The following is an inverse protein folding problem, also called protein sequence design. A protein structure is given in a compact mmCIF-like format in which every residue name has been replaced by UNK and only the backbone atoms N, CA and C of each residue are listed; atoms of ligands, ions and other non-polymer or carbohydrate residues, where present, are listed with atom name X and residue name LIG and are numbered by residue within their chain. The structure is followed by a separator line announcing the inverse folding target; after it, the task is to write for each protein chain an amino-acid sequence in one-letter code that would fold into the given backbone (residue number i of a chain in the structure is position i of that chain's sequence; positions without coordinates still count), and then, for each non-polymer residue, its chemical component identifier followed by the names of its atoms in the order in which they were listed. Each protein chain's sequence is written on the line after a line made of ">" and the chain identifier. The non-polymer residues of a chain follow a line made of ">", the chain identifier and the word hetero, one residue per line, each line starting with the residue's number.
data_IF_328284231743
#
_entry.id   IF_328284231743
#
_cell.length_a   1.000
_cell.length_b   1.000
_cell.length_c   1.000
_cell.angle_alpha   90.00
_cell.angle_beta   90.00
_cell.angle_gamma   90.00
#
_symmetry.space_group_name_H-M   'P 1'
#
loop_
_entity.id
_entity.type
_entity.pdbx_description
1 polymer ?
#
# COMPACT_ATOMS: atom_id res chain seq x y z
N UNK A 1 30.01 0.11 -25.90
CA UNK A 1 29.50 1.22 -25.96
C UNK A 1 27.81 1.09 -25.51
N UNK A 2 27.57 2.58 -24.96
CA UNK A 2 25.98 2.62 -23.82
C UNK A 2 24.90 1.58 -24.71
N UNK A 3 24.71 1.93 -26.01
CA UNK A 3 23.52 1.45 -26.87
C UNK A 3 23.72 -0.65 -26.37
N UNK A 4 24.97 -1.25 -26.46
CA UNK A 4 25.37 -2.39 -26.41
C UNK A 4 24.71 -3.27 -25.33
N UNK A 5 25.06 -2.30 -23.81
CA UNK A 5 24.45 -3.15 -22.61
C UNK A 5 23.25 -3.63 -22.16
N UNK A 6 21.94 -3.38 -23.11
CA UNK A 6 20.64 -3.18 -23.48
C UNK A 6 20.53 -4.77 -24.00
N UNK A 7 21.54 -5.07 -25.02
CA UNK A 7 21.14 -6.62 -25.94
C UNK A 7 22.25 -7.49 -25.64
N UNK A 8 22.89 -7.35 -24.04
CA UNK A 8 23.89 -8.36 -23.42
C UNK A 8 23.09 -9.76 -22.93
N UNK A 9 21.97 -9.72 -22.90
CA UNK A 9 21.31 -11.06 -22.64
C UNK A 9 20.63 -11.05 -23.56
N UNK A 10 20.78 -11.11 -24.85
CA UNK A 10 20.93 -11.86 -26.34
C UNK A 10 21.66 -13.06 -26.55
N UNK A 11 23.23 -12.59 -25.64
CA UNK A 11 24.80 -13.47 -26.07
C UNK A 11 24.57 -14.37 -25.21
N UNK A 12 24.56 -13.94 -23.56
CA UNK A 12 24.94 -14.58 -22.44
C UNK A 12 23.29 -14.76 -21.57
N UNK A 13 23.71 -15.39 -20.47
CA UNK A 13 22.63 -16.01 -19.76
C UNK A 13 22.55 -14.42 -18.89
N UNK A 14 21.46 -14.22 -17.80
CA UNK A 14 20.90 -13.17 -17.20
C UNK A 14 22.16 -12.52 -16.08
N UNK A 15 22.59 -14.26 -15.40
CA UNK A 15 23.29 -13.68 -14.64
C UNK A 15 24.50 -13.21 -14.84
N UNK A 16 25.25 -13.75 -16.54
CA UNK A 16 26.65 -13.23 -16.45
C UNK A 16 26.42 -11.83 -17.51
N UNK A 17 25.34 -11.58 -17.47
CA UNK A 17 24.78 -10.52 -18.08
C UNK A 17 24.35 -9.47 -17.44
N UNK A 18 24.23 -9.67 -16.00
CA UNK A 18 23.99 -8.85 -14.84
C UNK A 18 25.60 -8.34 -13.97
N UNK A 19 26.60 -9.55 -14.12
CA UNK A 19 28.37 -9.34 -13.63
C UNK A 19 28.74 -8.50 -14.98
N UNK A 20 28.65 -8.84 -16.24
CA UNK A 20 29.18 -7.89 -17.13
C UNK A 20 28.89 -5.98 -17.29
N UNK A 21 27.43 -6.02 -16.87
CA UNK A 21 26.84 -4.61 -16.03
C UNK A 21 27.27 -4.06 -15.51
N UNK A 22 27.79 -4.59 -14.46
CA UNK A 22 28.40 -4.06 -12.98
C UNK A 22 29.15 -4.03 -13.19
N UNK A 23 30.38 -4.80 -13.87
CA UNK A 23 31.74 -4.41 -14.11
C UNK A 23 31.77 -3.35 -14.88
N UNK A 24 30.76 -2.88 -16.37
CA UNK A 24 30.90 -1.98 -16.89
C UNK A 24 30.27 -0.54 -15.91
N UNK A 25 30.03 -0.59 -14.99
CA UNK A 25 29.70 0.63 -14.42
C UNK A 25 30.88 0.76 -13.19
N UNK A 26 31.06 0.13 -12.26
CA UNK A 26 32.27 -0.07 -11.98
C UNK A 26 33.50 0.78 -12.18
N UNK A 27 33.84 0.51 -13.97
CA UNK A 27 34.80 0.98 -14.73
C UNK A 27 34.81 2.17 -15.01
N UNK A 28 33.21 2.37 -15.04
CA UNK A 28 32.46 4.30 -15.50
C UNK A 28 32.50 4.86 -15.04
N UNK A 29 32.24 4.63 -13.56
CA UNK A 29 31.96 4.97 -12.06
C UNK A 29 32.89 5.49 -11.20
N UNK A 30 34.37 4.60 -11.43
CA UNK A 30 35.43 4.27 -10.72
C UNK A 30 35.61 3.95 -9.45
N UNK A 31 34.83 2.96 -8.82
CA UNK A 31 33.81 2.40 -8.34
C UNK A 31 33.89 1.02 -8.13
N UNK A 32 34.14 0.23 -6.96
CA UNK A 32 33.67 -1.30 -6.67
C UNK A 32 32.33 -1.37 -5.94
N UNK A 33 31.73 -2.65 -6.53
CA UNK A 33 30.25 -2.91 -5.81
C UNK A 33 30.16 -4.13 -5.39
N UNK A 34 31.48 -4.65 -4.55
CA UNK A 34 31.38 -6.23 -3.98
C UNK A 34 30.11 -6.46 -3.47
N UNK A 35 29.49 -5.70 -2.40
CA UNK A 35 28.04 -5.62 -1.37
C UNK A 35 27.05 -5.99 -3.07
N UNK A 36 26.87 -5.17 -3.53
CA UNK A 36 25.84 -5.06 -4.78
C UNK A 36 25.98 -6.73 -5.76
N UNK A 37 26.96 -7.16 -5.75
CA UNK A 37 27.25 -8.86 -6.20
C UNK A 37 27.23 -9.94 -5.63
N UNK A 38 26.92 -9.30 -4.13
CA UNK A 38 26.35 -10.98 -3.19
C UNK A 38 25.25 -10.91 -3.16
N UNK A 39 24.38 -11.68 -3.61
CA UNK A 39 22.73 -11.91 -3.37
C UNK A 39 22.69 -13.32 -3.68
N UNK A 40 21.10 -13.93 -3.33
CA UNK A 40 21.09 -15.09 -3.28
C UNK A 40 20.23 -15.12 -4.56
N UNK A 41 18.91 -13.82 -5.09
CA UNK A 41 17.68 -14.01 -5.83
C UNK A 41 18.30 -14.62 -7.07
N UNK A 42 17.07 -15.57 -7.77
CA UNK A 42 17.42 -15.70 -9.26
C UNK A 42 17.50 -14.58 -10.54
N UNK A 43 18.45 -14.42 -10.69
CA UNK A 43 18.58 -13.02 -11.85
C UNK A 43 17.89 -13.45 -13.20
N UNK A 44 18.08 -14.90 -13.33
CA UNK A 44 17.04 -15.42 -14.71
C UNK A 44 15.63 -15.17 -14.46
N UNK A 45 14.92 -15.39 -13.54
CA UNK A 45 13.67 -15.41 -12.91
C UNK A 45 13.61 -13.84 -12.93
N UNK A 46 14.25 -13.29 -12.17
CA UNK A 46 14.19 -11.43 -11.76
C UNK A 46 13.87 -10.56 -13.20
N UNK A 47 15.46 -10.78 -14.02
CA UNK A 47 15.12 -10.34 -15.11
C UNK A 47 14.03 -10.33 -16.27
N UNK A 48 13.59 -11.47 -15.92
CA UNK A 48 12.04 -12.22 -17.07
C UNK A 48 11.00 -11.50 -16.51
N UNK A 49 10.91 -11.06 -15.70
CA UNK A 49 9.47 -10.53 -15.14
C UNK A 49 9.53 -9.23 -13.74
N UNK A 50 10.72 -8.75 -13.34
CA UNK A 50 10.60 -7.86 -12.33
C UNK A 50 11.73 -6.81 -12.66
N UNK A 51 12.84 -6.72 -13.12
CA UNK A 51 13.93 -5.77 -13.56
C UNK A 51 14.24 -5.98 -14.98
N UNK A 52 15.04 -4.74 -15.62
CA UNK A 52 15.66 -4.71 -16.62
C UNK A 52 17.18 -4.26 -16.28
N UNK A 53 18.04 -4.97 -17.11
CA UNK A 53 19.25 -4.34 -16.92
C UNK A 53 19.89 -4.36 -16.02
N UNK A 54 19.87 -5.43 -14.78
CA UNK A 54 20.15 -5.95 -13.48
C UNK A 54 21.70 -5.67 -13.71
N UNK A 55 22.14 -4.90 -12.43
CA UNK A 55 23.80 -4.98 -12.32
C UNK A 55 24.25 -5.48 -10.31
N UNK A 56 22.62 -6.03 -9.87
CA UNK A 56 22.93 -6.63 -8.49
C UNK A 56 21.76 -6.36 -7.70
N UNK A 57 21.53 -6.69 -6.39
CA UNK A 57 20.61 -6.20 -5.22
C UNK A 57 21.49 -4.94 -4.32
N UNK A 58 20.23 -4.64 -4.21
CA UNK A 58 20.22 -3.95 -2.68
C UNK A 58 20.02 -4.29 -1.28
N UNK A 59 20.34 -4.49 -0.03
CA UNK A 59 19.77 -5.34 0.52
C UNK A 59 19.54 -4.14 1.99
N UNK A 60 18.76 -4.86 2.40
CA UNK A 60 18.18 -3.98 3.52
C UNK A 60 17.85 -5.10 4.77
N UNK A 61 18.34 -4.24 5.87
CA UNK A 61 17.98 -5.05 7.39
C UNK A 61 16.34 -5.39 7.53
N UNK A 62 16.37 -6.59 8.05
CA UNK A 62 15.14 -7.34 8.59
C UNK A 62 14.86 -7.34 9.88
N UNK A 63 14.32 -7.21 10.59
CA UNK A 63 13.73 -6.84 11.68
C UNK A 63 12.45 -7.40 12.14
N UNK A 64 12.11 -8.09 12.89
CA UNK A 64 10.81 -8.97 13.23
C UNK A 64 10.16 -8.12 14.50
N UNK A 65 8.74 -7.69 14.64
CA UNK A 65 7.93 -7.27 15.47
C UNK A 65 6.83 -8.22 15.61
N UNK A 66 6.45 -8.35 17.35
CA UNK A 66 5.65 -9.45 17.61
C UNK A 66 5.89 -10.09 18.98
N UNK A 67 4.88 -11.06 19.32
CA UNK A 67 3.35 -11.05 18.95
C UNK A 67 2.71 -10.09 18.72
N UNK A 68 2.04 -10.03 17.55
CA UNK A 68 0.63 -9.03 17.18
C UNK A 68 -0.58 -9.94 17.11
N UNK A 69 -1.42 -10.09 17.79
CA UNK A 69 -3.06 -11.13 18.07
C UNK A 69 -3.78 -10.08 17.16
N UNK A 70 -3.97 -10.46 16.58
CA UNK A 70 -5.45 -9.54 15.59
C UNK A 70 -6.30 -10.88 15.57
N UNK A 71 -7.72 -10.36 15.85
CA UNK A 71 -9.03 -10.52 16.00
C UNK A 71 -9.93 -10.41 14.46
N UNK A 72 -9.32 -10.47 12.63
CA UNK A 72 -10.10 -9.99 12.20
C UNK A 72 -10.65 -10.77 11.66
N UNK A 73 -11.42 -10.60 10.04
CA UNK A 73 -12.53 -11.46 9.73
C UNK A 73 -11.58 -12.76 8.79
N UNK A 74 -10.44 -12.73 8.10
CA UNK A 74 -9.36 -13.57 7.69
C UNK A 74 -8.03 -14.04 8.61
N UNK A 75 -7.89 -13.08 9.38
CA UNK A 75 -6.65 -13.33 10.11
C UNK A 75 -7.12 -13.40 11.81
N UNK A 76 -7.30 -14.41 12.56
CA UNK A 76 -7.35 -15.07 13.92
C UNK A 76 -6.12 -16.05 14.29
N UNK A 77 -5.12 -15.13 14.86
CA UNK A 77 -3.98 -15.67 15.21
C UNK A 77 -3.12 -14.48 15.85
N UNK A 78 -2.38 -15.10 16.23
CA UNK A 78 -0.48 -14.11 16.27
C UNK A 78 0.12 -14.23 15.42
N UNK A 79 0.56 -13.10 14.89
CA UNK A 79 1.49 -12.99 14.05
C UNK A 79 2.99 -12.27 14.07
N UNK A 80 3.66 -12.65 13.41
CA UNK A 80 5.66 -11.60 13.76
C UNK A 80 5.40 -11.35 12.31
N UNK A 81 5.79 -10.10 12.35
CA UNK A 81 5.58 -9.09 11.44
C UNK A 81 6.97 -8.87 10.83
N UNK A 82 7.41 -9.28 9.66
CA UNK A 82 8.89 -8.79 8.91
C UNK A 82 8.88 -7.61 8.88
N UNK A 83 9.80 -6.30 9.15
CA UNK A 83 9.68 -4.99 8.68
C UNK A 83 11.25 -4.84 8.03
N UNK A 84 11.36 -4.42 6.90
CA UNK A 84 12.99 -4.04 6.04
C UNK A 84 12.91 -2.43 6.16
N UNK A 85 14.00 -2.14 6.93
CA UNK A 85 14.30 -0.83 7.29
C UNK A 85 15.83 -1.09 7.56
N UNK A 86 15.93 0.87 7.35
CA UNK A 86 17.08 1.54 7.76
C UNK A 86 16.90 2.84 8.75
N UNK A 87 15.69 2.64 9.51
CA UNK A 87 15.57 3.71 10.28
C UNK A 87 14.93 3.00 11.78
N UNK A 88 16.18 3.48 12.43
CA UNK A 88 16.46 3.31 13.94
C UNK A 88 15.15 3.32 14.53
N UNK A 89 14.75 2.75 15.65
CA UNK A 89 13.86 2.72 16.41
C UNK A 89 12.53 1.86 15.91
N UNK A 90 12.16 2.17 14.58
CA UNK A 90 11.12 1.30 14.36
C UNK A 90 10.55 0.06 14.37
N UNK A 91 11.25 -0.74 14.35
CA UNK A 91 10.84 -1.75 15.08
C UNK A 91 10.14 -2.30 16.32
N UNK A 92 11.11 -1.77 16.87
CA UNK A 92 11.29 -1.35 18.83
C UNK A 92 9.74 -1.03 18.91
N UNK A 93 9.65 -0.13 18.25
CA UNK A 93 8.21 0.98 18.12
C UNK A 93 7.14 0.32 17.76
N UNK A 94 6.70 -0.14 16.68
CA UNK A 94 5.96 -1.31 16.28
C UNK A 94 5.63 -2.77 17.42
N UNK A 95 6.94 -2.94 17.94
CA UNK A 95 7.35 -4.34 18.69
C UNK A 95 6.28 -3.45 20.11
N UNK A 96 6.08 -2.25 20.68
CA UNK A 96 6.20 -2.43 21.76
C UNK A 96 4.58 -1.80 21.52
N UNK A 97 3.75 -1.63 20.32
CA UNK A 97 2.09 -0.94 20.12
C UNK A 97 1.46 -2.63 20.03
N UNK A 98 2.60 -3.48 19.51
CA UNK A 98 1.94 -5.12 19.40
C UNK A 98 2.47 -5.97 20.94
N UNK A 99 2.84 -5.54 21.82
CA UNK A 99 2.68 -5.79 22.62
C UNK A 99 2.09 -5.06 23.77
N UNK A 100 1.17 -4.54 23.59
CA UNK A 100 0.07 -3.41 23.87
C UNK A 100 -1.27 -4.50 23.61
N UNK A 101 -1.10 -4.31 22.19
CA UNK A 101 -2.34 -4.70 21.40
C UNK A 101 -3.14 -6.17 22.12
N UNK A 102 -1.43 -6.68 22.13
CA UNK A 102 -1.75 -8.34 22.52
C UNK A 102 -2.08 -8.26 24.14
N UNK A 103 -1.60 -7.23 25.20
CA UNK A 103 -2.00 -7.84 26.52
C UNK A 103 -3.21 -7.50 26.47
N UNK A 104 -3.62 -6.02 25.70
CA UNK A 104 -5.42 -6.08 25.39
C UNK A 104 -6.24 -6.80 24.60
N UNK A 105 -6.32 -7.79 24.73
CA UNK A 105 -6.87 -9.13 23.66
C UNK A 105 -6.76 -9.28 22.22
N UNK A 106 -5.92 -8.60 21.46
CA UNK A 106 -5.84 -7.94 20.29
C UNK A 106 -6.64 -7.01 19.75
N UNK A 107 -6.05 -7.03 18.48
CA UNK A 107 -6.64 -5.77 17.25
C UNK A 107 -7.69 -6.43 16.69
N UNK A 108 -8.93 -5.92 16.56
CA UNK A 108 -10.00 -6.08 15.19
C UNK A 108 -9.51 -5.42 14.16
N UNK A 109 -9.86 -6.36 13.17
CA UNK A 109 -9.48 -5.73 11.54
C UNK A 109 -10.41 -6.47 10.39
N UNK A 110 -10.76 -5.52 9.68
CA UNK A 110 -12.20 -5.35 8.76
C UNK A 110 -11.65 -5.06 7.33
N UNK A 111 -11.54 -5.64 6.21
CA UNK A 111 -11.77 -5.44 4.98
C UNK A 111 -12.76 -5.12 4.54
N UNK A 112 -13.24 -4.02 4.10
CA UNK A 112 -14.27 -2.78 3.83
C UNK A 112 -14.24 -2.70 2.87
N UNK A 113 -13.25 -2.77 1.86
CA UNK A 113 -13.30 -2.80 0.40
C UNK A 113 -12.31 -3.74 -0.27
N UNK A 114 -12.45 -4.23 -1.49
CA UNK A 114 -10.88 -4.58 -1.77
C UNK A 114 -11.40 -4.69 -3.62
N UNK A 115 -10.73 -3.67 -4.20
CA UNK A 115 -10.94 -2.86 -5.44
C UNK A 115 -9.45 -2.45 -6.14
N UNK A 116 -10.08 -2.97 -7.66
CA UNK A 116 -8.51 -2.41 -8.08
C UNK A 116 -8.76 -1.06 -9.16
N UNK A 117 -8.28 -0.23 -9.47
CA UNK A 117 -9.19 1.07 -10.65
C UNK A 117 -7.55 1.25 -11.99
N UNK A 118 -8.70 1.48 -12.89
CA UNK A 118 -8.36 2.04 -14.22
C UNK A 118 -8.97 3.23 -14.45
N UNK A 119 -8.58 4.37 -14.96
CA UNK A 119 -9.27 5.42 -15.66
C UNK A 119 -8.33 6.03 -16.78
N UNK A 120 -9.01 5.88 -17.68
CA UNK A 120 -8.48 6.13 -19.05
C UNK A 120 -9.02 7.62 -19.39
N UNK A 121 -8.58 8.43 -20.48
CA UNK A 121 -9.06 9.67 -20.90
C UNK A 121 -9.25 9.76 -21.94
N UNK A 122 -10.34 10.08 -22.39
CA UNK A 122 -10.97 10.10 -23.81
C UNK A 122 -11.26 11.44 -24.19
N UNK A 123 -10.96 12.06 -25.29
CA UNK A 123 -11.21 13.13 -25.92
C UNK A 123 -12.67 13.18 -26.72
N UNK A 124 -13.25 13.95 -26.69
CA UNK A 124 -14.54 14.39 -27.83
C UNK A 124 -14.48 15.75 -28.14
N UNK A 125 -15.41 16.18 -29.19
CA UNK A 125 -15.33 17.49 -29.73
C UNK A 125 -16.05 18.57 -29.27
N UNK A 126 -16.85 17.91 -28.38
CA UNK A 126 -17.39 19.00 -27.33
C UNK A 126 -17.85 18.20 -25.73
N UNK A 127 -18.24 19.41 -24.88
CA UNK A 127 -18.90 18.45 -24.04
C UNK A 127 -20.56 17.86 -23.77
N UNK A 128 -21.30 18.62 -25.05
CA UNK A 128 -22.33 17.83 -25.43
C UNK A 128 -21.83 15.89 -26.20
N UNK A 129 -21.03 16.07 -26.73
CA UNK A 129 -20.33 14.54 -26.95
C UNK A 129 -19.51 14.07 -26.21
N UNK A 130 -19.03 14.60 -24.77
CA UNK A 130 -18.71 14.48 -23.92
C UNK A 130 -19.98 13.40 -22.83
N UNK A 131 -21.30 13.97 -22.87
CA UNK A 131 -21.60 13.65 -21.94
C UNK A 131 -22.77 12.23 -22.89
N UNK A 132 -22.82 12.23 -24.42
CA UNK A 132 -23.06 11.03 -24.91
C UNK A 132 -22.15 9.61 -24.32
N UNK A 133 -20.42 9.66 -24.55
CA UNK A 133 -19.54 9.12 -23.88
C UNK A 133 -20.63 8.76 -22.64
N UNK A 134 -20.56 9.42 -21.61
CA UNK A 134 -20.88 9.14 -20.75
C UNK A 134 -21.98 8.32 -19.87
N UNK A 135 -22.67 8.72 -20.90
CA UNK A 135 -24.54 7.82 -21.23
C UNK A 135 -24.21 6.49 -21.95
N UNK A 136 -22.68 6.40 -23.06
CA UNK A 136 -22.76 5.22 -23.61
C UNK A 136 -21.83 3.87 -22.60
N UNK A 137 -20.95 4.43 -21.76
CA UNK A 137 -20.77 3.59 -20.36
C UNK A 137 -21.87 2.96 -19.66
N UNK A 138 -23.01 3.92 -19.45
CA UNK A 138 -24.16 3.86 -18.82
C UNK A 138 -24.87 1.95 -19.20
N UNK A 139 -25.17 2.57 -20.20
CA UNK A 139 -25.89 2.27 -21.49
C UNK A 139 -25.45 0.84 -21.96
N UNK A 140 -24.17 0.51 -22.08
CA UNK A 140 -23.68 -0.81 -22.50
C UNK A 140 -22.74 -1.41 -21.10
N UNK A 141 -23.01 -1.22 -20.04
CA UNK A 141 -22.28 -1.36 -18.66
C UNK A 141 -22.20 -2.76 -18.75
N UNK A 142 -22.99 -3.70 -19.12
CA UNK A 142 -23.64 -5.19 -19.19
C UNK A 142 -22.01 -5.81 -20.08
N UNK A 143 -22.44 -5.33 -21.44
CA UNK A 143 -21.57 -6.08 -22.47
C UNK A 143 -20.20 -5.72 -22.53
N UNK A 144 -19.46 -4.51 -21.63
CA UNK A 144 -18.38 -3.92 -21.26
C UNK A 144 -17.86 -4.64 -20.28
N UNK A 145 -18.42 -5.00 -19.51
CA UNK A 145 -17.99 -6.13 -18.25
C UNK A 145 -17.79 -7.86 -18.92
N UNK A 146 -18.82 -7.97 -19.74
CA UNK A 146 -18.59 -9.14 -20.55
C UNK A 146 -17.22 -9.00 -21.39
N UNK A 147 -16.88 -8.20 -21.85
CA UNK A 147 -15.64 -7.69 -22.35
C UNK A 147 -14.68 -7.76 -21.53
N UNK A 148 -14.76 -7.03 -20.83
CA UNK A 148 -13.38 -7.10 -19.57
C UNK A 148 -13.23 -7.91 -18.88
N UNK A 149 -14.18 -8.94 -18.81
CA UNK A 149 -13.80 -10.37 -17.93
C UNK A 149 -13.24 -11.35 -19.03
N UNK A 150 -13.64 -11.47 -20.54
CA UNK A 150 -12.90 -12.59 -21.58
C UNK A 150 -11.39 -12.41 -21.54
N UNK A 151 -11.50 -11.48 -21.38
CA UNK A 151 -9.70 -11.38 -20.99
C UNK A 151 -8.83 -12.13 -19.85
N UNK A 152 -9.46 -12.32 -18.78
CA UNK A 152 -9.06 -12.97 -17.76
C UNK A 152 -9.95 -13.71 -17.03
N UNK A 153 -9.42 -14.75 -16.42
CA UNK A 153 -9.71 -15.80 -15.39
C UNK A 153 -10.43 -15.39 -14.20
N UNK A 154 -9.70 -14.12 -13.48
CA UNK A 154 -9.26 -13.88 -12.20
C UNK A 154 -10.06 -12.33 -12.34
N UNK A 155 -9.83 -11.19 -12.73
CA UNK A 155 -10.94 -9.76 -12.85
C UNK A 155 -12.44 -10.00 -12.98
N UNK A 156 -12.73 -8.87 -12.44
CA UNK A 156 -14.26 -8.71 -12.88
C UNK A 156 -14.11 -6.90 -12.65
N UNK A 157 -14.92 -7.09 -13.48
CA UNK A 157 -15.66 -5.34 -13.62
C UNK A 157 -16.87 -5.34 -12.86
N UNK A 158 -16.54 -4.51 -11.82
CA UNK A 158 -17.79 -4.15 -10.57
C UNK A 158 -18.74 -3.20 -11.37
N UNK A 159 -18.21 -2.59 -11.38
CA UNK A 159 -18.81 -0.93 -11.77
C UNK A 159 -17.78 0.39 -12.80
N UNK A 160 -18.36 1.14 -13.27
CA UNK A 160 -17.76 2.17 -14.17
C UNK A 160 -18.14 3.56 -13.76
N UNK A 161 -17.75 3.87 -12.06
CA UNK A 161 -18.30 5.02 -11.20
C UNK A 161 -16.86 5.40 -10.58
N UNK A 162 -16.90 7.02 -11.12
CA UNK A 162 -17.17 7.64 -11.20
C UNK A 162 -16.82 8.09 -12.60
N UNK A 163 -18.09 8.62 -13.36
CA UNK A 163 -17.17 9.30 -14.90
C UNK A 163 -17.15 10.67 -14.74
N UNK A 164 -16.08 11.03 -14.97
CA UNK A 164 -15.88 12.89 -14.33
C UNK A 164 -15.52 13.30 -16.00
N UNK A 165 -16.28 14.45 -16.20
CA UNK A 165 -16.26 14.97 -17.50
C UNK A 165 -15.29 16.46 -16.98
N UNK A 166 -14.47 16.88 -18.07
CA UNK A 166 -13.55 18.21 -17.50
C UNK A 166 -13.49 18.34 -18.83
N UNK A 167 -14.79 19.68 -19.38
CA UNK A 167 -14.46 20.54 -20.93
C UNK A 167 -15.34 18.81 -21.63
N UNK A 168 -14.11 18.96 -22.93
CA UNK A 168 -13.97 17.88 -24.39
C UNK A 168 -13.66 16.60 -23.58
N UNK A 169 -13.16 16.56 -22.41
CA UNK A 169 -12.36 14.97 -21.78
C UNK A 169 -13.38 14.22 -20.96
N UNK A 170 -13.08 13.13 -20.92
CA UNK A 170 -13.95 11.96 -20.43
C UNK A 170 -12.98 11.24 -19.58
N UNK A 171 -13.64 10.80 -18.21
CA UNK A 171 -12.32 9.96 -17.75
C UNK A 171 -13.35 9.15 -16.80
N UNK A 172 -13.59 8.28 -17.14
CA UNK A 172 -14.54 6.89 -16.65
C UNK A 172 -13.47 6.01 -15.43
N UNK A 173 -13.76 5.65 -14.54
CA UNK A 173 -13.43 5.12 -13.58
C UNK A 173 -13.81 3.80 -13.72
N UNK A 174 -12.64 2.78 -14.36
CA UNK A 174 -13.50 1.11 -14.06
C UNK A 174 -12.65 0.68 -12.59
N UNK A 175 -13.82 0.11 -12.18
CA UNK A 175 -13.50 -0.76 -10.96
C UNK A 175 -13.33 -1.73 -11.07
N UNK A 176 -12.36 -3.20 -10.66
CA UNK A 176 -12.52 -3.79 -10.58
C UNK A 176 -11.98 -4.86 -9.53
N UNK A 177 -12.75 -6.40 -9.13
CA UNK A 177 -11.86 -7.52 -8.18
C UNK A 177 -10.83 -7.85 -8.95
N UNK A 178 -10.12 -8.15 -8.50
CA UNK A 178 -8.59 -8.73 -8.96
C UNK A 178 -7.92 -10.04 -7.90
N UNK A 179 -8.59 -10.32 -7.05
CA UNK A 179 -8.55 -11.30 -6.06
C UNK A 179 -7.12 -11.12 -5.67
N UNK A 180 -6.20 -12.26 -4.84
CA UNK A 180 -4.97 -12.23 -4.51
C UNK A 180 -3.98 -11.39 -5.26
N UNK A 181 -3.93 -10.98 -6.34
CA UNK A 181 -2.53 -10.14 -7.41
C UNK A 181 -3.20 -8.12 -6.99
N UNK A 182 -2.40 -7.54 -7.51
CA UNK A 182 -2.80 -6.09 -7.17
C UNK A 182 -3.22 -6.24 -8.74
N UNK A 183 -2.80 -6.78 -9.78
CA UNK A 183 -3.92 -6.60 -10.91
C UNK A 183 -3.79 -5.79 -12.06
N UNK A 184 -2.72 -4.60 -11.88
CA UNK A 184 -2.44 -3.20 -12.68
C UNK A 184 -2.56 -3.79 -14.35
N UNK A 185 -1.64 -5.03 -14.78
CA UNK A 185 -1.46 -5.36 -16.08
C UNK A 185 -3.08 -6.11 -16.47
N UNK A 186 -3.53 -6.76 -15.80
CA UNK A 186 -4.73 -7.50 -16.34
C UNK A 186 -5.87 -6.41 -16.39
N UNK A 187 -5.94 -5.59 -15.06
CA UNK A 187 -6.99 -4.41 -15.17
C UNK A 187 -6.96 -3.33 -16.74
N UNK A 188 -5.71 -3.24 -16.79
CA UNK A 188 -4.55 -2.14 -18.37
C UNK A 188 -5.46 -2.96 -19.93
N UNK A 189 -5.00 -3.97 -19.30
CA UNK A 189 -5.66 -5.36 -20.65
C UNK A 189 -7.36 -5.04 -20.91
N UNK A 190 -8.12 -5.25 -19.91
CA UNK A 190 -9.15 -5.16 -19.73
C UNK A 190 -9.68 -3.97 -20.30
N UNK A 191 -9.19 -2.87 -19.48
CA UNK A 191 -9.69 -1.45 -19.76
C UNK A 191 -8.99 -1.04 -21.83
N UNK A 192 -8.48 -1.77 -21.91
CA UNK A 192 -8.03 -1.30 -23.33
C UNK A 192 -9.05 -1.90 -24.27
N UNK A 193 -9.30 -3.49 -24.22
CA UNK A 193 -10.52 -4.32 -24.94
C UNK A 193 -11.97 -3.08 -24.82
N UNK A 194 -12.48 -2.85 -23.58
CA UNK A 194 -13.41 -1.72 -23.84
C UNK A 194 -13.01 -0.39 -24.74
N UNK A 195 -11.92 0.17 -24.20
CA UNK A 195 -11.39 1.20 -25.33
C UNK A 195 -11.68 0.89 -26.78
N UNK A 196 -11.29 -0.41 -27.28
CA UNK A 196 -11.05 -0.98 -28.48
C UNK A 196 -12.57 -0.63 -29.69
N UNK A 197 -13.82 -1.14 -28.33
CA UNK A 197 -15.21 -0.97 -28.65
C UNK A 197 -15.99 0.38 -28.84
N UNK A 198 -15.56 1.31 -27.80
CA UNK A 198 -15.84 2.59 -27.47
C UNK A 198 -15.23 3.24 -28.57
N UNK A 199 -13.56 2.72 -29.57
CA UNK A 199 -13.29 3.55 -30.96
C UNK A 199 -14.35 3.16 -32.06
N UNK A 200 -14.86 2.07 -31.90
CA UNK A 200 -15.52 1.40 -33.00
C UNK A 200 -17.36 2.15 -33.02
N UNK A 201 -17.61 2.37 -31.92
CA UNK A 201 -19.06 2.61 -31.66
C UNK A 201 -19.43 4.12 -31.64
N UNK A 202 -18.09 4.96 -31.08
CA UNK A 202 -18.74 6.29 -30.83
C UNK A 202 -17.21 7.21 -31.58
N UNK A 203 -17.59 8.38 -31.15
CA UNK A 203 -16.81 9.49 -31.93
C UNK A 203 -15.26 9.66 -30.80
N UNK A 204 -15.82 9.03 -29.53
CA UNK A 204 -14.69 9.28 -28.47
C UNK A 204 -13.18 8.51 -28.89
N UNK A 205 -12.17 9.82 -28.55
CA UNK A 205 -11.12 9.14 -29.38
C UNK A 205 -9.91 8.96 -27.82
N UNK A 206 -9.52 7.59 -27.18
CA UNK A 206 -8.84 7.68 -26.41
C UNK A 206 -7.33 8.10 -26.19
N UNK A 207 -6.99 8.49 -25.16
CA UNK A 207 -5.78 9.09 -25.15
C UNK A 207 -4.60 8.40 -24.80
N UNK A 208 -4.90 8.17 -23.55
CA UNK A 208 -3.95 7.46 -22.30
C UNK A 208 -4.64 6.12 -21.91
N UNK A 209 -4.43 5.27 -21.59
CA UNK A 209 -4.96 4.16 -20.58
C UNK A 209 -5.01 4.66 -19.57
N UNK A 210 -4.37 5.81 -19.06
CA UNK A 210 -4.45 6.09 -17.50
C UNK A 210 -4.84 7.71 -17.38
N UNK A 211 -5.48 8.53 -17.16
CA UNK A 211 -6.00 10.04 -16.93
C UNK A 211 -5.98 10.28 -15.78
N UNK A 212 -5.24 9.67 -14.59
CA UNK A 212 -4.85 10.01 -13.45
C UNK A 212 -6.17 9.77 -12.56
N UNK A 213 -6.96 9.76 -12.71
CA UNK A 213 -8.26 9.80 -12.12
C UNK A 213 -7.98 8.24 -11.22
N UNK A 214 -7.91 7.28 -11.86
CA UNK A 214 -7.48 5.95 -11.04
C UNK A 214 -6.35 6.13 -9.54
N UNK A 215 -5.77 7.22 -10.15
CA UNK A 215 -4.89 7.95 -8.88
C UNK A 215 -3.76 6.49 -8.59
N UNK A 216 -3.12 6.03 -9.57
CA UNK A 216 -1.73 5.26 -9.25
C UNK A 216 -0.65 6.01 -8.48
N UNK A 217 -0.49 5.53 -7.43
CA UNK A 217 0.69 6.19 -6.99
C UNK A 217 1.26 7.33 -6.71
N UNK A 218 -0.20 8.13 -6.01
CA UNK A 218 -0.04 9.66 -5.85
C UNK A 218 -1.36 9.59 -4.73
N UNK A 219 -0.90 10.29 -3.70
CA UNK A 219 -2.28 10.75 -3.03
C UNK A 219 -3.02 11.42 -3.30
N UNK A 220 -4.96 11.08 -3.49
CA UNK A 220 -5.60 11.95 -3.90
C UNK A 220 -6.94 12.12 -3.07
N UNK A 221 -7.79 12.56 -3.27
CA UNK A 221 -8.88 12.78 -2.21
C UNK A 221 -10.31 11.57 -2.58
N UNK A 222 -10.37 11.19 -4.28
CA UNK A 222 -11.12 10.13 -4.74
C UNK A 222 -10.67 8.71 -4.16
N UNK A 223 -9.16 8.62 -4.06
CA UNK A 223 -9.11 7.23 -3.04
C UNK A 223 -9.38 7.31 -1.62
N UNK A 224 -9.29 8.11 -0.89
CA UNK A 224 -9.57 8.34 0.87
C UNK A 224 -11.33 8.04 0.47
N UNK A 225 -12.06 8.96 -0.41
CA UNK A 225 -13.16 8.66 -0.46
C UNK A 225 -14.17 7.36 -1.54
N UNK A 226 -13.77 6.29 -2.63
CA UNK A 226 -13.37 5.66 -2.98
C UNK A 226 -13.31 4.52 -2.64
N UNK A 227 -12.05 4.44 -1.73
CA UNK A 227 -11.01 3.63 -1.86
C UNK A 227 -10.27 2.85 -3.34
N UNK A 228 -8.96 1.88 -3.08
CA UNK A 228 -8.41 1.48 -4.33
C UNK A 228 -7.55 0.37 -3.33
N UNK A 229 -7.41 -0.78 -3.96
CA UNK A 229 -6.71 -1.74 -2.95
C UNK A 229 -7.73 -2.45 -1.91
N UNK A 230 -6.89 -2.69 -1.27
CA UNK A 230 -7.84 -2.63 -0.35
C UNK A 230 -8.00 -1.66 0.94
N UNK A 231 -9.39 -1.76 1.34
CA UNK A 231 -9.75 -0.63 2.27
C UNK A 231 -9.85 -0.98 3.55
N UNK A 232 -9.43 -0.73 4.36
CA UNK A 232 -9.58 -1.73 5.67
C UNK A 232 -10.03 -0.76 7.29
N UNK A 233 -10.51 -1.30 8.43
CA UNK A 233 -10.22 -0.34 9.24
C UNK A 233 -9.76 -1.55 10.21
N UNK A 234 -9.05 -0.85 11.58
CA UNK A 234 -8.62 -1.66 12.26
C UNK A 234 -9.01 -0.75 13.49
N UNK A 235 -9.01 -1.76 14.81
CA UNK A 235 -9.60 -1.10 15.94
C UNK A 235 -9.24 -2.05 17.20
N UNK A 236 -9.06 -1.03 18.65
CA UNK A 236 -8.98 -1.84 19.82
C UNK A 236 -9.34 -1.03 20.91
N UNK A 237 -9.76 -1.69 21.81
CA UNK A 237 -10.09 -1.15 23.00
C UNK A 237 -8.60 -1.50 24.42
N UNK A 238 -8.23 -0.42 24.78
CA UNK A 238 -7.28 -0.83 25.46
C UNK A 238 -7.98 -0.16 27.01
N UNK A 239 -7.59 -1.44 28.13
CA UNK A 239 -7.46 -0.77 29.41
C UNK A 239 -7.03 0.25 29.80
N UNK A 240 -7.52 0.77 30.95
CA UNK A 240 -6.69 2.29 31.35
C UNK A 240 -5.38 1.83 32.39
N UNK A 241 -5.25 0.12 32.88
CA UNK A 241 -3.96 0.12 33.04
C UNK A 241 -3.03 -0.22 32.29
N UNK A 242 -3.55 -0.97 31.02
CA UNK A 242 -2.60 -1.52 30.19
C UNK A 242 -1.76 0.11 29.22
N UNK A 243 -2.84 0.93 29.66
CA UNK A 243 -2.27 2.01 28.79
C UNK A 243 -1.20 2.18 29.57
N UNK A 244 -1.63 3.09 30.82
CA UNK A 244 -0.65 3.33 32.10
C UNK A 244 1.06 2.85 32.26
N UNK A 245 0.23 1.12 32.15
CA UNK A 245 1.70 0.54 32.19
C UNK A 245 2.97 0.42 31.01
N UNK A 246 2.01 0.77 30.19
CA UNK A 246 2.52 -0.16 28.78
C UNK A 246 3.25 1.42 27.65
N UNK A 247 2.27 2.04 27.95
CA UNK A 247 2.42 3.89 26.90
C UNK A 247 3.09 4.88 27.58
N UNK A 248 2.77 4.67 29.53
CA UNK A 248 3.15 5.34 30.71
C UNK A 248 2.69 6.87 30.54
N UNK A 249 1.08 6.85 29.77
CA UNK A 249 0.50 8.35 29.64
C UNK A 249 -0.93 7.10 29.80
N UNK A 250 -2.50 8.65 29.30
CA UNK A 250 -3.32 8.84 29.96
C UNK A 250 -3.95 8.49 28.42
N UNK A 251 -5.08 7.76 28.28
CA UNK A 251 -6.27 7.78 27.37
C UNK A 251 -6.63 9.45 26.92
N UNK A 252 -6.65 10.22 27.86
CA UNK A 252 -6.75 11.97 27.24
C UNK A 252 -5.52 11.88 27.03
N UNK A 253 -4.58 12.28 27.68
CA UNK A 253 -3.30 12.56 26.41
C UNK A 253 -3.19 11.58 25.00
N UNK A 254 -3.13 11.04 24.70
CA UNK A 254 -3.35 10.24 23.76
C UNK A 254 -4.60 10.91 22.91
N UNK A 255 -5.54 11.24 23.17
CA UNK A 255 -6.31 11.78 22.13
C UNK A 255 -5.96 12.95 21.93
N UNK A 256 -5.73 14.00 23.29
CA UNK A 256 -5.40 15.52 22.69
C UNK A 256 -4.16 15.47 21.59
N UNK A 257 -3.63 14.18 21.91
CA UNK A 257 -2.01 14.50 20.56
C UNK A 257 -2.59 14.00 19.41
N UNK A 258 -3.68 13.44 19.88
CA UNK A 258 -4.59 12.71 18.30
C UNK A 258 -5.09 13.65 17.48
N UNK A 259 -5.76 14.07 18.54
CA UNK A 259 -6.85 15.70 17.96
C UNK A 259 -6.19 16.26 16.93
N UNK A 260 -4.66 17.12 18.45
CA UNK A 260 -4.13 18.32 17.61
C UNK A 260 -2.74 18.06 16.54
N UNK A 261 -2.42 16.84 16.77
CA UNK A 261 -1.36 16.95 15.44
C UNK A 261 -2.31 15.69 14.28
N UNK A 262 -2.60 14.85 14.46
CA UNK A 262 -3.03 14.22 13.68
C UNK A 262 -4.63 14.34 12.48
N UNK A 263 -5.12 15.46 13.41
CA UNK A 263 -6.37 15.46 12.77
C UNK A 263 -6.52 17.11 12.37
N UNK A 264 -6.16 18.25 13.31
CA UNK A 264 -6.08 19.73 13.28
C UNK A 264 -4.82 19.96 12.72
N UNK A 265 -3.63 19.61 13.10
CA UNK A 265 -2.27 19.82 12.41
C UNK A 265 -2.29 19.72 10.60
N UNK A 266 -2.76 18.19 10.62
CA UNK A 266 -2.63 17.78 9.30
C UNK A 266 -3.89 18.37 8.41
N UNK A 267 -4.68 18.96 8.65
CA UNK A 267 -5.84 19.37 8.15
C UNK A 267 -5.51 21.13 8.30
N UNK A 268 -4.44 21.78 8.84
CA UNK A 268 -4.20 23.06 8.63
C UNK A 268 -2.72 23.14 7.74
N UNK A 269 -2.62 22.03 7.35
CA UNK A 269 -1.51 21.38 6.54
C UNK A 269 -1.98 21.05 5.00
N UNK A 270 -3.06 21.19 5.27
CA UNK A 270 -3.91 20.28 3.90
C UNK A 270 -3.25 18.71 3.80
N UNK A 271 -2.74 18.61 4.15
CA UNK A 271 -2.30 16.79 3.93
C UNK A 271 -3.74 16.04 3.70
N UNK A 272 -3.48 15.04 2.96
CA UNK A 272 -4.65 13.62 2.35
C UNK A 272 -4.30 12.67 3.83
N UNK A 273 -3.45 12.49 4.54
CA UNK A 273 -3.00 11.97 5.89
C UNK A 273 -3.24 12.40 6.94
N UNK A 274 -4.18 12.01 7.52
CA UNK A 274 -4.74 12.55 8.70
C UNK A 274 -3.92 11.04 10.13
N UNK A 275 -3.08 11.06 9.89
CA UNK A 275 -1.95 10.20 10.73
C UNK A 275 -0.56 10.13 11.43
N UNK A 276 -0.10 10.09 12.46
CA UNK A 276 1.46 10.54 12.42
C UNK A 276 2.50 9.92 11.56
N UNK A 277 2.74 8.34 11.28
CA UNK A 277 3.42 7.77 10.63
C UNK A 277 2.70 6.31 9.60
N UNK A 278 1.71 6.30 9.33
CA UNK A 278 1.38 5.00 8.39
C UNK A 278 2.67 4.45 7.42
N UNK A 279 3.17 5.91 6.57
CA UNK A 279 3.81 5.40 5.82
C UNK A 279 5.40 4.15 5.91
N UNK A 280 5.48 4.74 7.35
CA UNK A 280 6.65 4.07 7.87
C UNK A 280 6.58 2.18 7.86
N UNK A 281 5.22 2.13 8.63
CA UNK A 281 5.01 0.85 8.53
C UNK A 281 4.78 0.02 7.36
N UNK A 282 3.99 0.99 6.56
CA UNK A 282 3.61 0.45 5.16
C UNK A 282 4.69 -0.12 4.29
N UNK A 283 5.86 0.91 3.97
CA UNK A 283 7.05 0.86 3.80
C UNK A 283 7.83 -0.06 3.96
N UNK A 284 7.84 -0.53 5.18
CA UNK A 284 8.86 -1.50 5.93
C UNK A 284 8.21 -2.96 5.60
N UNK A 285 6.92 -3.11 5.38
CA UNK A 285 6.62 -4.44 5.28
C UNK A 285 6.56 -4.44 3.93
N UNK A 286 6.14 -3.24 3.17
CA UNK A 286 6.02 -3.65 1.79
C UNK A 286 7.52 -3.78 0.93
N UNK A 287 8.31 -3.69 1.27
CA UNK A 287 10.28 -3.99 0.98
C UNK A 287 10.37 -5.21 1.28
N UNK A 288 9.78 -5.50 3.02
CA UNK A 288 10.26 -6.95 3.44
C UNK A 288 9.23 -8.28 2.31
N UNK A 289 8.09 -8.02 1.94
CA UNK A 289 7.04 -8.81 1.47
C UNK A 289 7.42 -8.48 -0.52
N UNK A 290 8.07 -7.61 -1.20
CA UNK A 290 7.92 -7.49 -2.33
C UNK A 290 6.52 -6.83 -2.93
N UNK A 291 5.88 -5.91 -2.16
CA UNK A 291 5.04 -5.44 -2.89
C UNK A 291 5.51 -3.80 -3.65
N UNK A 292 5.22 -3.57 -4.40
CA UNK A 292 5.53 -2.43 -4.99
C UNK A 292 5.61 -1.73 -4.35
N UNK A 293 7.15 -0.40 -4.08
CA UNK A 293 7.25 0.32 -3.00
C UNK A 293 6.91 1.82 -2.95
N UNK A 294 6.47 1.93 -4.36
CA UNK A 294 5.82 3.13 -5.16
C UNK A 294 4.39 3.55 -4.18
N UNK A 295 3.72 2.00 -3.84
CA UNK A 295 2.23 2.29 -3.55
C UNK A 295 2.00 2.53 -1.63
N UNK A 296 3.90 2.37 -1.23
CA UNK A 296 3.52 2.89 -0.02
C UNK A 296 3.37 4.98 0.29
N UNK A 297 3.29 5.31 -0.69
CA UNK A 297 2.53 6.67 -1.28
C UNK A 297 1.02 6.52 -0.73
N UNK A 298 0.11 5.66 -1.57
CA UNK A 298 -1.19 5.17 -1.24
C UNK A 298 -1.40 4.58 0.03
N UNK A 299 -0.87 3.74 0.43
CA UNK A 299 -1.02 2.37 2.03
C UNK A 299 -0.56 3.65 2.88
N UNK A 300 -0.32 5.30 3.13
CA UNK A 300 -0.09 6.34 3.81
C UNK A 300 -0.91 6.87 4.11
N UNK A 301 -1.76 7.09 2.87
CA UNK A 301 -3.27 7.65 3.47
C UNK A 301 -4.71 7.37 4.23
N UNK A 302 -4.87 7.87 4.91
CA UNK A 302 -6.33 7.56 6.18
C UNK A 302 -6.11 8.74 7.07
N UNK A 303 -6.68 7.59 7.86
CA UNK A 303 -7.37 8.49 9.22
C UNK A 303 -7.10 7.53 11.13
N UNK A 304 -6.12 8.69 11.83
CA UNK A 304 -6.26 7.54 13.19
C UNK A 304 -7.20 8.10 14.50
N UNK A 305 -7.82 7.52 15.03
CA UNK A 305 -8.82 7.84 15.43
C UNK A 305 -8.22 7.73 17.01
N UNK A 306 -8.36 8.55 18.28
CA UNK A 306 -8.22 8.05 19.66
C UNK A 306 -8.98 8.98 20.19
N UNK A 307 -10.15 7.69 21.75
CA UNK A 307 -11.25 8.10 22.32
C UNK A 307 -11.01 7.69 23.58
N UNK A 308 -11.01 9.16 24.70
CA UNK A 308 -11.01 8.82 26.24
C UNK A 308 -12.10 8.08 26.26
N UNK A 309 -12.47 6.72 26.39
CA UNK A 309 -13.73 5.73 27.18
C UNK A 309 -13.23 5.68 28.21
N UNK A 310 -14.20 6.55 29.41
CA UNK A 310 -13.69 6.42 31.16
C UNK A 310 -11.89 6.29 31.64
N UNK A 311 -11.08 6.28 31.15
CA UNK A 311 -9.97 5.93 31.36
C UNK A 311 -9.23 4.97 30.25
N UNK A 312 -10.28 3.81 29.61
CA UNK A 312 -9.71 3.27 28.87
C UNK A 312 -9.67 4.01 27.24
N UNK A 313 -8.83 3.29 26.75
CA UNK A 313 -8.60 4.22 25.11
C UNK A 313 -8.97 3.30 24.26
N UNK A 314 -9.77 3.68 23.46
CA UNK A 314 -10.43 3.21 22.11
C UNK A 314 -9.59 4.39 21.12
N UNK A 315 -8.94 3.55 20.05
CA UNK A 315 -8.05 3.67 19.11
C UNK A 315 -8.09 2.98 17.71
N UNK A 316 -8.24 3.40 17.10
CA UNK A 316 -8.49 2.85 15.46
C UNK A 316 -7.45 3.41 13.97
N UNK A 317 -7.51 3.09 13.31
CA UNK A 317 -6.85 3.03 12.31
C UNK A 317 -7.80 3.36 10.72
N UNK A 318 -7.91 3.61 9.86
CA UNK A 318 -8.33 3.12 8.60
C UNK A 318 -7.46 3.58 7.42
N UNK A 319 -7.15 3.08 6.90
CA UNK A 319 -6.87 2.50 5.46
C UNK A 319 -7.52 2.41 4.38
N UNK A 320 -7.62 3.28 3.89
CA UNK A 320 -8.93 3.38 2.51
C UNK A 320 -7.97 3.19 1.41
N UNK A 321 -6.64 2.69 1.12
CA UNK A 321 -6.17 2.58 -0.34
C UNK A 321 -4.71 1.51 0.22
N UNK A 322 -4.58 0.15 0.23
CA UNK A 322 -3.97 -0.35 0.60
C UNK A 322 -3.70 -1.46 -0.52
N UNK A 323 -2.75 -1.05 -1.77
CA UNK A 323 -2.77 -1.93 -3.20
C UNK A 323 -1.67 -3.16 -2.65
N UNK A 324 -1.79 -4.10 -2.67
CA UNK A 324 -1.33 -5.73 -2.20
C UNK A 324 -1.41 -6.94 -2.72
N UNK A 325 -0.55 -7.86 -2.82
CA UNK A 325 -1.06 -8.94 -3.32
C UNK A 325 -0.08 -9.99 -2.60
N UNK A 326 -0.24 -11.21 -2.70
CA UNK A 326 0.42 -12.66 -1.91
C UNK A 326 0.75 -13.26 -3.10
N UNK A 327 -0.02 -12.99 -5.08
CA UNK A 327 0.51 -13.60 -5.76
C UNK A 327 1.34 -12.85 -7.16
N UNK A 328 1.97 -12.98 -7.46
CA UNK A 328 2.76 -12.52 -8.73
C UNK A 328 3.49 -10.61 -7.98
N UNK A 329 3.99 -10.54 -9.05
CA UNK A 329 4.79 -9.30 -9.22
C UNK A 329 6.86 -9.80 -8.64
N UNK A 330 6.23 -8.58 -7.23
CA UNK A 330 8.10 -9.11 -6.48
C UNK A 330 7.51 -9.93 -5.46
N UNK A 331 6.45 -10.64 -5.24
CA UNK A 331 5.86 -11.67 -4.14
C UNK A 331 6.65 -12.98 -4.61
N UNK A 332 7.37 -12.90 -5.80
CA UNK A 332 7.85 -14.03 -6.00
C UNK A 332 9.58 -13.93 -6.22
N UNK A 333 10.27 -13.18 -5.64
CA UNK A 333 11.14 -12.95 -5.00
C UNK A 333 11.67 -13.71 -4.11
N UNK A 334 12.95 -14.37 -3.95
CA UNK A 334 13.31 -15.19 -3.04
C UNK A 334 12.60 -15.14 -1.74
N UNK A 335 13.73 -13.74 -1.35
CA UNK A 335 13.59 -13.24 0.18
C UNK A 335 12.15 -12.05 0.26
N UNK A 336 11.30 -11.75 -0.40
CA UNK A 336 10.30 -11.34 -0.32
C UNK A 336 9.16 -12.36 0.09
N UNK A 337 9.27 -13.77 -0.71
CA UNK A 337 8.25 -14.75 -0.61
C UNK A 337 9.00 -15.16 0.78
N UNK A 338 10.02 -15.16 1.20
CA UNK A 338 10.33 -15.73 3.03
C UNK A 338 9.56 -14.78 3.92
N UNK A 339 9.40 -13.70 3.66
CA UNK A 339 9.02 -12.42 4.35
C UNK A 339 7.29 -12.81 4.46
N UNK A 340 6.79 -13.09 3.28
CA UNK A 340 4.85 -13.61 3.49
C UNK A 340 4.97 -14.82 4.14
N UNK A 341 5.92 -15.58 3.62
CA UNK A 341 6.10 -16.80 4.54
C UNK A 341 6.06 -17.22 6.45
N UNK A 342 7.13 -15.82 6.58
CA UNK A 342 6.72 -15.18 8.00
C UNK A 342 5.53 -15.37 8.73
N UNK A 343 4.79 -14.71 7.28
CA UNK A 343 3.41 -14.11 7.97
C UNK A 343 2.14 -15.07 7.71
N UNK A 344 3.01 -16.48 6.85
CA UNK A 344 1.82 -17.64 6.54
C UNK A 344 1.10 -17.09 5.75
N UNK A 345 1.19 -16.05 5.03
CA UNK A 345 0.51 -15.51 4.07
C UNK A 345 0.79 -15.52 2.04
N UNK A 346 1.76 -16.44 1.63
CA UNK A 346 1.94 -16.69 0.88
C UNK A 346 1.00 -17.65 -0.29
N UNK A 347 1.08 -16.82 -1.14
CA UNK A 347 -0.03 -17.59 -2.01
C UNK A 347 -1.40 -17.17 -2.62
N UNK A 348 -2.51 -17.96 -2.56
CA UNK A 348 -3.99 -17.94 -3.08
C UNK A 348 -4.47 -17.83 -2.11
N UNK A 349 -5.79 -16.98 -1.90
CA UNK A 349 -6.62 -16.82 -1.16
C UNK A 349 -5.94 -16.14 0.04
N UNK A 350 -4.84 -15.36 0.27
CA UNK A 350 -4.47 -14.97 1.50
C UNK A 350 -4.53 -13.18 1.63
N UNK A 351 -4.48 -12.76 0.58
CA UNK A 351 -4.33 -11.18 0.26
C UNK A 351 -5.31 -10.09 1.11
N UNK A 352 -6.56 -10.52 1.66
CA UNK A 352 -7.21 -10.13 2.97
C UNK A 352 -6.79 -10.32 4.07
N UNK A 353 -5.83 -11.24 4.34
CA UNK A 353 -5.57 -11.75 5.26
C UNK A 353 -4.16 -11.05 5.80
N UNK A 354 -3.49 -10.98 4.91
CA UNK A 354 -2.29 -9.91 4.88
C UNK A 354 -2.78 -8.48 4.73
N UNK A 355 -3.79 -8.15 3.84
CA UNK A 355 -4.25 -6.95 4.53
C UNK A 355 -4.45 -6.25 6.04
N UNK A 356 -5.13 -7.08 6.60
CA UNK A 356 -5.78 -6.93 7.88
C UNK A 356 -4.23 -6.94 8.79
N UNK A 357 -3.30 -8.08 8.67
CA UNK A 357 -2.01 -7.79 9.12
C UNK A 357 -1.20 -6.41 9.10
N UNK A 358 -1.58 -6.35 8.10
CA UNK A 358 -0.97 -4.78 7.50
C UNK A 358 -1.68 -3.82 8.29
N UNK A 359 -2.64 -3.40 8.12
CA UNK A 359 -3.81 -2.65 9.26
C UNK A 359 -3.46 -2.42 10.76
N UNK A 360 -3.22 -3.98 11.06
CA UNK A 360 -3.02 -4.68 12.70
C UNK A 360 -1.36 -3.42 13.00
N UNK A 361 -0.72 -3.82 11.98
CA UNK A 361 0.84 -3.83 12.04
C UNK A 361 0.75 -1.72 12.04
N UNK A 362 0.26 -1.41 11.83
CA UNK A 362 -0.15 0.65 11.10
C UNK A 362 -0.38 0.63 12.48
N UNK A 363 -1.52 0.55 12.93
CA UNK A 363 -2.25 0.43 14.19
C UNK A 363 -1.31 0.50 15.63
N UNK A 364 -0.70 -0.58 15.54
CA UNK A 364 0.73 -0.78 16.41
C UNK A 364 1.76 0.25 16.46
N UNK A 365 2.42 0.44 14.83
CA UNK A 365 3.11 1.42 14.89
C UNK A 365 2.58 2.99 15.51
N UNK A 366 1.26 3.45 15.10
CA UNK A 366 0.64 4.93 15.75
C UNK A 366 0.16 4.48 16.67
N UNK A 367 -0.42 3.62 17.28
CA UNK A 367 -0.42 3.72 18.82
C UNK A 367 1.04 3.84 19.65
N UNK A 368 2.06 3.40 19.11
CA UNK A 368 2.97 3.67 20.22
C UNK A 368 3.45 4.75 19.86
N UNK A 369 3.70 5.63 18.65
CA UNK A 369 4.10 6.83 17.97
C UNK A 369 3.41 7.82 19.23
N UNK A 370 2.22 8.00 19.04
CA UNK A 370 1.11 8.73 19.62
C UNK A 370 1.39 8.58 21.14
N UNK A 371 1.54 7.40 22.01
CA UNK A 371 1.26 6.96 23.18
C UNK A 371 2.95 7.95 23.32
N UNK A 372 4.06 7.66 22.77
CA UNK A 372 5.40 8.23 23.47
C UNK A 372 5.26 9.67 23.23
N UNK A 373 4.46 10.50 22.16
CA UNK A 373 4.10 11.55 22.17
C UNK A 373 3.88 12.17 23.42
N UNK A 374 2.60 11.44 23.81
CA UNK A 374 1.81 12.03 24.55
C UNK A 374 2.84 11.53 26.31
N UNK A 375 3.12 10.60 26.23
CA UNK A 375 4.13 10.15 27.36
C UNK A 375 5.17 11.28 27.45
N UNK A 376 5.66 11.95 26.62
CA UNK A 376 6.64 13.15 26.62
C UNK A 376 6.21 14.53 26.77
N UNK A 377 5.11 14.46 26.76
CA UNK A 377 4.09 15.78 27.14
C UNK A 377 4.49 15.65 28.89
N UNK A 378 3.52 14.77 29.35
CA UNK A 378 3.41 14.63 30.63
C UNK A 378 4.48 14.47 31.96
N UNK A 379 5.40 13.90 31.21
CA UNK A 379 7.09 14.07 31.99
C UNK A 379 7.25 15.51 32.71
N UNK A 380 7.12 16.04 31.37
CA UNK A 380 7.33 17.73 31.27
C UNK A 380 6.46 18.31 31.81
N UNK A 381 5.42 18.06 31.98
CA UNK A 381 4.45 18.93 32.74
C UNK A 381 4.51 18.79 34.48
N UNK A 382 4.73 17.12 34.48
CA UNK A 382 5.40 17.15 36.23
C UNK A 382 6.91 17.45 36.67
N UNK A 383 7.60 17.79 35.76
CA UNK A 383 9.09 18.21 35.86
C UNK A 383 8.75 19.93 35.88
N UNK A 384 7.70 20.31 35.22
CA UNK A 384 7.93 21.77 35.47
C UNK A 384 6.60 22.13 37.10
N UNK A 385 5.75 21.46 37.03
CA UNK A 385 4.93 21.39 38.29
C UNK A 385 5.29 20.93 39.45
N UNK A 386 6.55 19.79 39.42
CA UNK A 386 7.23 19.55 40.90
C UNK A 386 8.88 19.93 41.43
N UNK A 387 9.04 21.02 40.80
CA UNK A 387 9.81 22.12 40.78
C UNK A 387 9.31 23.81 41.77
N UNK A 388 8.04 23.34 42.37
CA UNK A 388 7.59 24.30 43.18
C UNK A 388 8.27 23.49 44.63
#
# INVERSE_FOLDING_TARGET
>A
CIRDRYQVDKYVSPKEATDIRREFIEKTAGCELPHMANYSLDMERASARNIENPIGTIQLPVGVAGPLKINGDYCKREVYVPLATSEGALVASINRGASTITSSGGVNAHVISDIMTRAPVIKTSSASDALKIKQWFIDNFQELKEIAESTTSHGKLLKIDPILIVGTYVYPRFVYSTGDSMGMNMVTIASEKILDKLADETTGRHIALSGNVCVDKKPAAINMIEGRGKSIVADILIPEEIVNKKLKTTAEAIEEVNIAKNLIGSAAAGSMAYNAQYANMVAAIFLATGQDAAHAVEGSLGITTAENRNGDLYFSVNLPDVPIATVGGGTSLETAHEGLDILGVAGSNKAREFGEIVAATVLAGELSLVGALAAGHLARAHQELGRG
#
